data_IF_669909025475
#
_entry.id   IF_669909025475
#
_cell.length_a   1.000
_cell.length_b   1.000
_cell.length_c   1.000
_cell.angle_alpha   90.00
_cell.angle_beta   90.00
_cell.angle_gamma   90.00
#
_symmetry.space_group_name_H-M   'P 1'
#
loop_
_entity.id
_entity.type
_entity.pdbx_description
1 polymer ?
#
# COMPACT_ATOMS: atom_id res chain seq x y z
N UNK A 1 -7.70 -2.64 3.63
CA UNK A 1 -7.01 -3.47 4.55
C UNK A 1 -6.99 -3.34 5.84
N UNK A 2 -8.06 -4.32 6.17
CA UNK A 2 -7.87 -4.59 7.75
C UNK A 2 -7.23 -5.01 8.36
N UNK A 3 -6.88 -4.00 9.59
CA UNK A 3 -5.25 -4.93 10.44
C UNK A 3 -6.11 -5.43 11.75
N UNK A 4 -5.49 -6.16 12.40
CA UNK A 4 -5.82 -6.69 13.79
C UNK A 4 -6.01 -5.36 15.01
N UNK A 5 -6.81 -4.90 15.33
CA UNK A 5 -6.64 -3.49 16.43
C UNK A 5 -5.50 -3.34 16.98
N UNK A 6 -4.24 -4.37 17.56
CA UNK A 6 -3.44 -4.02 18.63
C UNK A 6 -1.87 -4.06 17.55
N UNK A 7 -2.70 -4.71 15.71
CA UNK A 7 -1.16 -4.32 15.21
C UNK A 7 -1.41 -3.40 14.08
N UNK A 8 -2.20 -2.16 14.56
CA UNK A 8 -2.82 -0.71 13.97
C UNK A 8 -0.54 -0.05 13.61
N UNK A 9 -0.11 0.03 14.92
CA UNK A 9 0.71 0.74 15.27
C UNK A 9 2.14 -0.16 14.40
N UNK A 10 2.42 -1.14 14.36
CA UNK A 10 2.60 -2.31 13.98
C UNK A 10 3.26 -1.95 12.22
N UNK A 11 1.73 -1.86 11.79
CA UNK A 11 1.73 -1.82 10.43
C UNK A 11 2.49 -0.24 10.13
N UNK A 12 2.04 0.50 10.59
CA UNK A 12 2.28 2.30 10.49
C UNK A 12 3.74 2.88 10.45
N UNK A 13 4.24 1.18 11.33
CA UNK A 13 5.81 1.47 11.61
C UNK A 13 6.41 1.09 10.31
N UNK A 14 5.80 -0.26 9.66
CA UNK A 14 6.26 -0.87 8.53
C UNK A 14 6.49 0.63 7.46
N UNK A 15 4.60 0.82 7.26
CA UNK A 15 4.44 1.74 5.93
C UNK A 15 5.63 3.13 6.14
N UNK A 16 5.30 3.28 7.21
CA UNK A 16 6.65 4.68 7.49
C UNK A 16 8.34 4.76 7.17
N UNK A 17 8.33 3.30 7.25
CA UNK A 17 9.96 2.86 7.41
C UNK A 17 10.19 2.32 5.66
N UNK A 18 9.02 2.21 5.05
CA UNK A 18 9.29 1.69 3.21
C UNK A 18 8.58 2.48 2.50
N UNK A 19 7.52 3.69 2.61
CA UNK A 19 6.65 4.67 1.74
C UNK A 19 8.02 5.72 1.01
N UNK A 20 9.13 6.05 1.26
CA UNK A 20 10.00 7.10 0.77
C UNK A 20 10.51 5.71 -0.24
N UNK A 21 11.28 4.43 0.04
CA UNK A 21 11.44 3.94 -1.01
C UNK A 21 10.41 3.35 -2.10
N UNK A 22 9.59 3.27 -1.59
CA UNK A 22 8.49 2.93 -2.58
C UNK A 22 7.64 3.74 -3.39
N UNK A 23 7.52 5.27 -2.80
CA UNK A 23 7.56 6.71 -4.14
C UNK A 23 9.10 6.76 -4.31
N UNK A 24 10.10 6.45 -4.54
CA UNK A 24 11.34 6.66 -5.31
C UNK A 24 11.19 5.88 -6.31
N UNK A 25 10.52 4.81 -6.62
CA UNK A 25 10.40 3.48 -7.26
C UNK A 25 10.28 3.99 -8.72
N UNK A 26 10.98 3.68 -9.43
CA UNK A 26 10.38 4.23 -11.14
C UNK A 26 9.26 4.15 -11.38
N UNK A 27 8.59 5.37 -11.97
CA UNK A 27 7.11 5.38 -12.72
C UNK A 27 6.49 5.77 -11.48
N UNK A 28 6.60 5.42 -10.55
CA UNK A 28 5.61 6.05 -9.06
C UNK A 28 5.60 7.58 -8.97
N UNK A 29 4.46 8.23 -9.14
CA UNK A 29 4.35 8.93 -9.31
C UNK A 29 3.68 9.82 -8.17
N UNK A 30 2.66 8.99 -7.52
CA UNK A 30 2.03 9.17 -5.70
C UNK A 30 2.25 8.40 -5.07
N UNK A 31 1.86 8.42 -3.73
CA UNK A 31 1.67 7.18 -2.91
C UNK A 31 1.00 8.37 -1.58
N UNK A 32 -0.04 7.62 -1.16
CA UNK A 32 -1.14 8.07 -0.19
C UNK A 32 -1.18 6.78 1.00
N UNK A 33 -1.66 7.05 2.21
CA UNK A 33 -2.04 5.97 3.15
C UNK A 33 -3.45 7.02 3.57
N UNK A 34 -4.73 6.27 3.26
CA UNK A 34 -5.65 6.66 3.89
C UNK A 34 -6.19 5.72 5.12
N UNK A 35 -7.16 6.32 5.87
CA UNK A 35 -7.66 5.39 7.06
C UNK A 35 -9.40 5.42 6.57
N UNK A 36 -10.08 4.67 7.14
CA UNK A 36 -11.29 4.48 6.91
C UNK A 36 -11.78 5.77 8.43
N UNK A 37 -12.34 6.53 7.80
CA UNK A 37 -13.19 7.42 9.11
C UNK A 37 -13.98 6.98 10.59
N UNK A 38 -14.33 5.83 10.30
CA UNK A 38 -15.20 5.06 11.10
C UNK A 38 -14.51 3.84 12.08
N UNK A 39 -13.66 2.98 11.50
CA UNK A 39 -12.95 2.13 11.81
C UNK A 39 -11.28 2.28 11.34
N UNK A 40 -10.66 2.73 12.56
CA UNK A 40 -9.33 2.90 12.49
C UNK A 40 -8.44 2.16 12.43
N UNK A 41 -8.97 0.83 12.31
CA UNK A 41 -8.09 -0.22 11.95
C UNK A 41 -7.98 -0.71 10.30
N UNK A 42 -9.18 0.04 9.63
CA UNK A 42 -8.70 -0.01 7.80
C UNK A 42 -8.39 0.88 7.88
N UNK A 43 -7.39 0.53 6.65
CA UNK A 43 -6.66 0.99 5.60
C UNK A 43 -6.79 1.05 4.15
N UNK A 44 -5.97 2.41 3.33
CA UNK A 44 -6.59 1.70 2.00
C UNK A 44 -4.82 2.87 1.56
N UNK A 45 -4.18 2.19 0.48
CA UNK A 45 -2.48 2.83 0.17
C UNK A 45 -3.11 2.99 -1.32
N UNK A 46 -3.00 4.59 -1.85
CA UNK A 46 -3.39 4.72 -3.18
C UNK A 46 -2.22 4.72 -3.79
N UNK A 47 -2.22 4.96 -4.96
CA UNK A 47 -0.28 4.87 -6.17
C UNK A 47 -0.90 5.23 -7.03
N UNK A 48 -0.38 6.42 -8.02
CA UNK A 48 -0.20 6.54 -9.41
C UNK A 48 1.38 5.99 -10.12
N UNK A 49 0.98 5.30 -10.74
CA UNK A 49 2.42 4.76 -11.82
C UNK A 49 2.02 5.14 -13.18
N UNK A 50 3.05 5.67 -13.64
CA UNK A 50 3.10 5.78 -14.96
C UNK A 50 3.49 4.70 -15.93
N UNK A 51 2.83 3.58 -15.75
CA UNK A 51 2.86 2.44 -16.74
C UNK A 51 2.41 0.98 -15.65
N UNK A 52 1.88 0.84 -16.14
CA UNK A 52 1.57 -1.28 -15.52
C UNK A 52 2.68 -1.99 -15.31
N UNK A 53 4.03 -1.83 -16.69
CA UNK A 53 5.22 -2.14 -16.12
C UNK A 53 5.88 -1.93 -15.29
N UNK A 54 6.02 -0.68 -14.68
CA UNK A 54 6.64 0.13 -13.37
C UNK A 54 6.12 -0.48 -12.44
N UNK A 55 5.18 -0.38 -11.84
CA UNK A 55 3.93 -0.86 -10.93
C UNK A 55 4.12 -2.26 -11.00
N UNK A 56 4.29 -3.22 -11.70
CA UNK A 56 4.67 -5.12 -11.86
C UNK A 56 6.43 -5.07 -11.45
N UNK A 57 6.90 -3.95 -12.30
CA UNK A 57 8.43 -3.91 -11.27
C UNK A 57 8.23 -4.00 -9.90
N UNK A 58 7.26 -2.73 -9.16
CA UNK A 58 7.52 -2.73 -8.22
C UNK A 58 7.11 -3.88 -7.38
N UNK A 59 5.81 -4.89 -7.79
CA UNK A 59 5.12 -5.79 -6.83
C UNK A 59 6.22 -6.90 -7.35
N UNK A 60 7.47 -7.01 -8.16
CA UNK A 60 8.03 -7.94 -8.51
C UNK A 60 9.46 -7.91 -7.47
N UNK A 61 9.33 -6.68 -7.01
CA UNK A 61 11.20 -6.52 -6.31
C UNK A 61 11.00 -6.79 -4.76
N UNK A 62 12.05 -7.14 -4.53
CA UNK A 62 12.44 -7.73 -2.96
C UNK A 62 11.98 -6.57 -2.25
N UNK A 63 11.57 -5.10 -1.84
CA UNK A 63 10.65 -3.91 -1.32
C UNK A 63 10.04 -4.43 -0.68
N UNK A 64 8.88 -4.85 -1.99
CA UNK A 64 7.50 -5.26 -2.28
C UNK A 64 7.56 -6.58 -1.08
N UNK A 65 8.08 -7.43 -1.76
CA UNK A 65 7.78 -8.98 -1.06
C UNK A 65 8.71 -8.54 0.43
N UNK A 66 9.56 -8.31 1.04
CA UNK A 66 9.82 -7.85 2.49
C UNK A 66 8.26 -7.12 3.32
N UNK A 67 8.42 -5.91 2.82
CA UNK A 67 7.28 -5.07 3.22
C UNK A 67 5.87 -5.82 3.15
N UNK A 68 5.28 -6.38 2.31
CA UNK A 68 4.17 -7.52 2.09
C UNK A 68 4.12 -8.58 3.12
N UNK A 69 5.14 -9.31 3.26
CA UNK A 69 5.16 -10.54 3.86
C UNK A 69 4.68 -10.20 5.74
N UNK A 70 5.67 -9.18 5.82
CA UNK A 70 5.64 -8.31 6.96
C UNK A 70 3.98 -7.75 7.10
N UNK A 71 3.30 -6.77 6.65
CA UNK A 71 2.38 -6.46 6.64
C UNK A 71 1.10 -7.54 6.73
N UNK A 72 1.58 -8.42 5.53
CA UNK A 72 -0.04 -9.32 5.61
C UNK A 72 -0.13 -10.23 7.15
N UNK A 73 0.54 -10.45 7.80
CA UNK A 73 0.63 -11.45 8.86
C UNK A 73 -0.48 -10.21 10.07
N UNK A 74 -0.27 -9.04 9.89
CA UNK A 74 -1.16 -8.13 10.91
C UNK A 74 -2.52 -8.02 10.81
N UNK A 75 -3.14 -8.77 9.39
CA UNK A 75 -4.38 -8.67 8.96
C UNK A 75 -5.52 -9.74 9.75
N UNK A 76 -6.43 -8.86 9.72
CA UNK A 76 -7.43 -9.52 10.57
C UNK A 76 -8.50 -10.32 9.67
N UNK A 77 -8.41 -9.51 8.35
CA UNK A 77 -9.35 -9.89 7.09
C UNK A 77 -8.60 -10.00 5.86
N UNK A 78 -8.83 -10.93 4.66
CA UNK A 78 -8.29 -10.91 3.43
C UNK A 78 -8.29 -9.68 2.97
N UNK A 79 -7.22 -8.96 2.62
CA UNK A 79 -6.83 -7.57 1.73
C UNK A 79 -7.57 -7.65 0.17
N UNK A 80 -8.53 -6.31 -0.27
CA UNK A 80 -8.53 -6.37 -1.24
C UNK A 80 -7.41 -5.47 -2.00
N UNK A 81 -7.50 -5.24 -3.49
CA UNK A 81 -6.43 -4.66 -4.16
C UNK A 81 -6.82 -4.57 -6.02
N UNK A 82 -6.54 -3.11 -5.90
CA UNK A 82 -7.26 -3.24 -7.52
C UNK A 82 -6.16 -2.50 -8.11
N UNK A 83 -6.22 -2.47 -9.82
CA UNK A 83 -5.25 -1.79 -10.31
C UNK A 83 -6.24 -0.81 -11.41
N UNK A 84 -6.92 0.17 -11.38
CA UNK A 84 -7.76 0.67 -11.92
C UNK A 84 -6.96 2.43 -12.92
N UNK A 85 -7.72 1.96 -14.01
CA UNK A 85 -7.29 3.22 -14.88
C UNK A 85 -8.65 4.83 -14.34
N UNK A 86 -8.09 5.67 -14.74
CA UNK A 86 -9.20 6.81 -14.61
C UNK A 86 -9.60 7.61 -15.80
N UNK A 87 -11.32 6.79 -15.83
CA UNK A 87 -11.95 7.58 -16.84
C UNK A 87 -12.22 8.97 -16.86
N UNK A 88 -12.19 9.72 -16.06
CA UNK A 88 -12.64 11.09 -15.61
C UNK A 88 -11.93 11.79 -14.58
N UNK A 89 -11.60 13.02 -14.23
CA UNK A 89 -10.76 13.65 -13.34
C UNK A 89 -11.97 15.00 -13.73
N UNK A 90 -12.19 15.66 -12.16
CA UNK A 90 -13.10 16.97 -12.63
C UNK A 90 -12.46 17.77 -11.86
#
# INVERSE_FOLDING_TARGET
MTFQADKVSEFEEIFNSSKHKIRAMQGCCHLELMRDINQPNIYMTHSHWESETDLNNYRDSELFKTTWAKTKVLFAEKPLAFSVESLTVV
#
